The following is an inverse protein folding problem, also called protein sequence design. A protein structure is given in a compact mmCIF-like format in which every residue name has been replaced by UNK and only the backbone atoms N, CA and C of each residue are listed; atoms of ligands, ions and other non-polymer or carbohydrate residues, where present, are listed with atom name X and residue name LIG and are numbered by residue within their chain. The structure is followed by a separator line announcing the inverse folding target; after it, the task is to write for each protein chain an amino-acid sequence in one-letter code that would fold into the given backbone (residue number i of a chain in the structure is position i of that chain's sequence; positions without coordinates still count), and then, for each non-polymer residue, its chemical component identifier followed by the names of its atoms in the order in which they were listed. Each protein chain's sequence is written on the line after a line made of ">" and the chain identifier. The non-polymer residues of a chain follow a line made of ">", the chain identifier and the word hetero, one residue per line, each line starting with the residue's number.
data_IF_105713503092
#
_entry.id   IF_105713503092
#
_cell.length_a   1.000
_cell.length_b   1.000
_cell.length_c   1.000
_cell.angle_alpha   90.00
_cell.angle_beta   90.00
_cell.angle_gamma   90.00
#
_symmetry.space_group_name_H-M   'P 1'
#
loop_
_entity.id
_entity.type
_entity.pdbx_description
1 polymer ?
#
# COMPACT_ATOMS: atom_id res chain seq x y z
N UNK A 1 18.87 12.43 -5.98
CA UNK A 1 19.31 10.91 -5.01
C UNK A 1 18.67 10.90 -3.75
N UNK A 2 18.38 9.45 -3.76
CA UNK A 2 17.31 8.95 -2.33
C UNK A 2 17.89 9.15 -1.11
N UNK A 3 17.49 9.48 -0.44
CA UNK A 3 17.63 8.80 1.17
C UNK A 3 17.44 7.51 1.16
N UNK A 4 18.15 6.77 2.80
CA UNK A 4 18.16 5.54 2.23
C UNK A 4 18.34 4.94 4.31
N UNK A 5 17.00 4.59 4.73
CA UNK A 5 17.22 4.57 6.03
C UNK A 5 17.20 3.50 6.82
N UNK A 6 17.91 2.96 7.43
CA UNK A 6 17.89 1.01 8.12
C UNK A 6 17.16 1.62 9.34
N UNK A 7 15.61 0.77 9.13
CA UNK A 7 15.01 0.68 10.03
C UNK A 7 14.89 -0.38 10.95
N UNK A 8 14.70 -0.78 12.01
CA UNK A 8 14.72 -2.19 12.72
C UNK A 8 13.43 -2.49 12.65
N UNK A 9 13.13 -3.67 12.28
CA UNK A 9 11.77 -4.43 11.53
C UNK A 9 11.07 -4.42 12.58
N UNK A 10 11.09 -4.63 13.91
CA UNK A 10 10.73 -5.25 15.36
C UNK A 10 10.73 -3.98 16.25
N UNK A 11 11.27 -3.28 15.80
CA UNK A 11 11.70 -1.61 17.05
C UNK A 11 11.76 -0.27 16.23
N UNK A 12 11.56 -0.23 15.36
CA UNK A 12 11.26 1.15 14.67
C UNK A 12 11.98 2.20 15.61
N UNK A 13 12.50 3.16 14.97
CA UNK A 13 13.82 3.93 15.58
C UNK A 13 12.43 5.21 14.99
N UNK A 14 12.13 5.49 16.32
CA UNK A 14 10.85 7.01 16.11
C UNK A 14 11.55 8.10 15.34
N UNK A 15 12.58 8.20 15.55
CA UNK A 15 13.32 9.52 14.88
C UNK A 15 13.48 9.34 13.26
N UNK A 16 13.56 8.07 12.71
CA UNK A 16 13.53 7.65 11.03
C UNK A 16 12.46 7.51 10.79
N UNK A 17 11.66 7.21 11.22
CA UNK A 17 10.02 7.17 11.00
C UNK A 17 9.44 8.44 10.85
N UNK A 18 9.78 9.69 12.24
CA UNK A 18 9.26 10.64 12.08
C UNK A 18 9.82 11.36 10.49
N UNK A 19 11.57 10.71 10.19
CA UNK A 19 12.11 11.63 9.03
C UNK A 19 11.19 11.26 7.70
N UNK A 20 10.62 9.85 7.81
CA UNK A 20 10.07 9.02 6.33
C UNK A 20 8.87 9.53 6.15
N UNK A 21 7.84 10.18 7.51
CA UNK A 21 6.99 10.45 7.80
C UNK A 21 6.77 12.58 7.44
N UNK A 22 8.19 13.36 6.99
CA UNK A 22 8.45 14.38 6.78
C UNK A 22 8.52 14.64 5.42
N UNK A 23 9.37 13.19 4.59
CA UNK A 23 9.47 12.98 3.15
C UNK A 23 7.69 12.83 2.56
N UNK A 24 7.49 11.95 2.95
CA UNK A 24 5.68 11.77 2.91
C UNK A 24 5.06 13.22 2.39
N UNK A 25 4.96 13.87 3.78
CA UNK A 25 4.53 15.18 3.91
C UNK A 25 4.65 16.36 2.88
N UNK A 26 6.52 16.12 2.50
CA UNK A 26 6.78 17.26 1.05
C UNK A 26 6.55 16.36 -0.50
N UNK A 27 5.78 15.66 -0.43
CA UNK A 27 5.37 15.34 -1.77
C UNK A 27 6.58 14.40 -2.20
N UNK A 28 7.11 13.46 -1.44
CA UNK A 28 8.06 12.17 -1.78
C UNK A 28 7.28 11.27 -2.40
N UNK A 29 8.33 10.54 -3.09
CA UNK A 29 7.78 9.21 -3.06
C UNK A 29 8.47 7.90 -2.32
N UNK A 30 7.90 7.33 -1.42
CA UNK A 30 9.03 6.15 -0.66
C UNK A 30 8.39 4.89 -1.19
N UNK A 31 10.28 3.79 -1.21
CA UNK A 31 9.85 2.45 -1.15
C UNK A 31 9.97 2.24 0.29
N UNK A 32 8.44 1.17 0.88
CA UNK A 32 8.34 0.91 2.46
C UNK A 32 8.43 -0.76 2.23
N UNK A 33 8.62 -1.26 3.60
CA UNK A 33 8.26 -2.64 3.77
C UNK A 33 6.63 -2.75 3.77
N UNK A 34 6.39 -4.07 3.47
CA UNK A 34 4.97 -4.58 3.73
C UNK A 34 5.29 -5.71 4.45
N UNK A 35 3.97 -6.82 4.63
CA UNK A 35 3.46 -7.92 4.97
C UNK A 35 3.92 -9.27 3.56
N UNK A 36 3.46 -8.25 2.66
CA UNK A 36 3.34 -8.74 1.12
C UNK A 36 5.03 -8.22 0.23
N UNK A 37 5.53 -8.07 0.67
CA UNK A 37 6.84 -7.32 0.28
C UNK A 37 6.95 -5.91 0.05
N UNK A 38 8.09 -5.38 -0.80
CA UNK A 38 8.16 -3.73 -0.95
C UNK A 38 7.30 -3.02 -1.76
N UNK A 39 6.97 -2.36 -1.11
CA UNK A 39 5.80 -1.52 -1.77
C UNK A 39 6.09 -0.03 -2.09
N UNK A 40 5.60 1.03 -3.13
CA UNK A 40 5.82 2.28 -3.41
C UNK A 40 4.77 3.02 -2.71
N UNK A 41 4.40 4.26 -2.17
CA UNK A 41 3.92 5.07 -1.43
C UNK A 41 4.13 6.74 -1.68
N UNK A 42 2.88 7.05 -1.39
CA UNK A 42 2.93 8.56 -1.39
C UNK A 42 1.14 9.24 -0.65
N UNK A 43 1.45 10.33 -0.64
CA UNK A 43 0.16 11.12 -0.01
C UNK A 43 -0.68 11.15 -0.65
N UNK A 44 -1.92 10.84 -0.35
CA UNK A 44 -3.06 11.18 -0.85
C UNK A 44 -2.96 12.11 -1.30
N UNK A 45 -4.13 12.67 -2.87
CA UNK A 45 -4.07 13.89 -3.00
C UNK A 45 -2.93 14.43 -3.94
N UNK A 46 -1.90 13.90 -3.50
CA UNK A 46 -0.46 14.78 -4.13
C UNK A 46 -0.41 13.90 -5.64
N UNK A 47 -0.90 14.93 -6.41
CA UNK A 47 -1.41 14.25 -7.93
C UNK A 47 0.46 14.07 -8.43
N UNK A 48 1.15 15.04 -8.40
CA UNK A 48 2.82 14.72 -8.81
C UNK A 48 3.00 13.49 -8.04
N UNK A 49 3.41 13.20 -6.95
CA UNK A 49 3.61 12.29 -6.31
C UNK A 49 3.41 10.79 -7.10
N UNK A 50 1.82 10.25 -7.00
CA UNK A 50 1.16 9.49 -7.60
C UNK A 50 1.63 9.87 -9.09
N UNK A 51 2.01 10.39 -10.23
CA UNK A 51 2.13 10.72 -11.45
C UNK A 51 3.77 9.95 -11.31
N UNK A 52 4.51 10.19 -10.51
CA UNK A 52 5.76 9.72 -10.35
C UNK A 52 5.64 8.13 -10.33
N UNK A 53 5.20 7.65 -9.42
CA UNK A 53 4.52 6.23 -8.73
C UNK A 53 4.22 5.46 -10.52
N UNK A 54 2.97 6.53 -11.28
CA UNK A 54 2.91 5.84 -12.26
C UNK A 54 3.53 5.90 -13.76
N UNK A 55 5.04 6.45 -13.39
CA UNK A 55 6.13 6.75 -14.23
C UNK A 55 6.68 5.76 -13.98
N UNK A 56 6.99 5.63 -13.18
CA UNK A 56 8.28 4.15 -12.45
C UNK A 56 7.49 3.07 -12.38
N UNK A 57 6.13 2.30 -12.21
CA UNK A 57 5.54 1.28 -12.74
C UNK A 57 5.27 0.60 -13.82
N UNK A 58 5.38 2.54 -14.98
CA UNK A 58 4.35 2.35 -15.68
C UNK A 58 3.25 2.00 -16.18
N UNK A 59 2.26 2.12 -15.12
CA UNK A 59 0.72 1.98 -15.01
C UNK A 59 -0.04 2.19 -16.40
N UNK A 60 -1.11 1.57 -16.44
CA UNK A 60 -2.34 1.73 -17.37
C UNK A 60 -3.02 3.12 -16.54
N UNK A 61 -3.66 3.61 -17.78
CA UNK A 61 -4.37 4.22 -17.47
C UNK A 61 -6.06 3.49 -16.71
N UNK A 62 -6.08 3.58 -15.64
CA UNK A 62 -7.30 3.42 -14.80
C UNK A 62 -6.44 2.34 -13.77
N UNK A 63 -5.50 1.82 -13.60
CA UNK A 63 -4.78 1.47 -12.76
C UNK A 63 -5.23 1.48 -11.45
N UNK A 64 -5.86 0.70 -11.06
CA UNK A 64 -6.07 0.06 -9.17
C UNK A 64 -4.84 0.50 -8.56
N UNK A 65 -5.11 1.78 -7.43
CA UNK A 65 -4.04 1.70 -6.53
C UNK A 65 -4.58 1.29 -4.83
N UNK A 66 -4.09 1.18 -3.99
CA UNK A 66 -4.50 0.65 -2.89
C UNK A 66 -4.15 1.93 -1.65
N UNK A 67 -5.32 2.21 -1.19
CA UNK A 67 -4.73 2.64 0.29
C UNK A 67 -4.73 1.50 1.11
N UNK A 68 -3.57 2.29 2.20
CA UNK A 68 -2.74 1.24 3.15
C UNK A 68 -3.50 2.17 4.47
N UNK A 69 -3.84 1.28 5.32
CA UNK A 69 -4.24 2.08 6.39
C UNK A 69 -3.79 1.56 7.84
N UNK A 70 -3.71 1.95 8.94
CA UNK A 70 -2.93 1.01 10.09
C UNK A 70 -4.10 0.78 10.80
N UNK A 71 -5.03 0.92 10.96
CA UNK A 71 -6.51 0.41 11.22
C UNK A 71 -7.79 1.28 10.19
N UNK A 72 -8.91 0.74 10.99
CA UNK A 72 -10.28 1.16 10.23
C UNK A 72 -10.76 2.49 10.52
N UNK A 73 -10.38 3.12 11.41
CA UNK A 73 -11.10 4.52 11.29
C UNK A 73 -11.48 5.35 10.63
N UNK A 74 -10.27 5.45 9.48
CA UNK A 74 -10.47 6.12 8.03
C UNK A 74 -11.30 5.45 7.23
N UNK A 75 -12.24 4.27 7.41
CA UNK A 75 -12.49 3.68 6.26
C UNK A 75 -13.86 3.91 5.39
N UNK A 76 -14.58 4.77 6.44
CA UNK A 76 -15.70 5.74 6.31
C UNK A 76 -15.73 6.71 5.64
N UNK A 77 -14.16 7.31 5.71
CA UNK A 77 -14.17 8.69 4.88
C UNK A 77 -13.96 8.18 3.52
N UNK A 78 -13.12 7.09 3.20
CA UNK A 78 -12.96 6.64 1.79
C UNK A 78 -13.90 5.63 1.25
N UNK A 79 -14.60 4.87 1.98
CA UNK A 79 -15.25 3.61 1.14
C UNK A 79 -16.58 3.70 1.55
N UNK A 80 -17.40 3.27 0.99
CA UNK A 80 -18.73 2.62 1.65
C UNK A 80 -18.96 1.00 1.89
N UNK A 81 -19.22 0.67 3.27
CA UNK A 81 -19.21 -0.91 3.53
C UNK A 81 -19.98 -1.02 4.15
N UNK A 82 -21.16 -2.51 4.04
CA UNK A 82 -21.81 -3.17 4.91
C UNK A 82 -21.22 -3.43 6.35
N UNK A 83 -22.17 -3.47 6.94
CA UNK A 83 -22.09 -3.83 8.43
C UNK A 83 -21.30 -5.47 8.60
N UNK A 84 -21.60 -6.44 7.34
CA UNK A 84 -21.07 -7.87 7.36
C UNK A 84 -19.63 -7.15 6.44
N UNK A 85 -19.29 -6.80 5.38
CA UNK A 85 -18.11 -6.64 4.86
C UNK A 85 -16.94 -6.20 6.21
N UNK A 86 -17.95 -5.10 6.79
CA UNK A 86 -16.58 -4.25 7.98
C UNK A 86 -16.25 -5.39 8.43
N UNK A 87 -17.33 -6.06 9.22
CA UNK A 87 -16.35 -7.27 10.34
C UNK A 87 -15.93 -8.32 9.76
N UNK A 88 -15.70 -8.75 8.56
CA UNK A 88 -14.79 -9.45 7.59
C UNK A 88 -13.57 -8.83 7.48
N UNK A 89 -13.54 -7.82 7.46
CA UNK A 89 -12.53 -6.81 7.33
C UNK A 89 -11.76 -6.63 8.29
N UNK A 90 -12.29 -6.15 9.43
CA UNK A 90 -12.29 -5.92 10.95
C UNK A 90 -11.64 -7.65 11.39
N UNK A 91 -11.70 -8.46 11.06
CA UNK A 91 -11.73 -10.49 11.43
C UNK A 91 -10.44 -10.84 11.01
N UNK A 92 -9.92 -9.97 9.85
CA UNK A 92 -8.89 -10.29 9.02
C UNK A 92 -7.31 -9.75 8.48
N UNK A 93 -8.04 -8.41 10.00
CA UNK A 93 -6.61 -7.26 9.84
C UNK A 93 -6.18 -7.33 10.98
N UNK A 94 -4.48 -6.64 10.85
CA UNK A 94 -3.82 -6.76 10.06
C UNK A 94 -3.62 -8.11 9.21
N UNK A 95 -3.22 -7.96 8.53
CA UNK A 95 -3.00 -9.44 6.94
C UNK A 95 -2.58 -8.77 5.79
N UNK A 96 -3.01 -10.20 5.12
CA UNK A 96 -2.21 -10.48 3.87
C UNK A 96 -3.47 -10.14 2.87
N UNK A 97 -4.45 -9.13 2.95
CA UNK A 97 -5.38 -8.89 1.92
C UNK A 97 -5.72 -7.81 1.16
N UNK A 98 -5.88 -7.71 0.14
CA UNK A 98 -6.44 -6.46 -0.39
C UNK A 98 -7.99 -6.40 -0.64
N UNK A 99 -9.00 -5.28 -0.04
CA UNK A 99 -10.09 -5.36 -0.07
C UNK A 99 -10.72 -4.46 -1.08
N UNK A 100 -11.45 -4.97 -2.04
CA UNK A 100 -11.95 -4.04 -2.91
C UNK A 100 -13.27 -3.17 -2.76
N UNK A 101 -13.34 -1.68 -2.46
CA UNK A 101 -14.36 -1.43 -1.86
C UNK A 101 -15.17 -0.33 -2.70
N UNK A 102 -16.37 0.37 -2.30
CA UNK A 102 -17.11 1.12 -3.65
C UNK A 102 -16.79 2.97 -2.44
N UNK A 103 -15.89 2.91 -3.46
CA UNK A 103 -15.03 4.65 -3.06
C UNK A 103 -16.10 5.69 -2.97
N UNK A 104 -15.70 6.53 -1.99
CA UNK A 104 -16.88 7.78 -1.12
C UNK A 104 -16.32 8.81 -2.48
N UNK A 105 -16.95 9.97 -2.38
CA UNK A 105 -16.96 11.27 -2.94
C UNK A 105 -15.47 11.97 -2.45
N UNK A 106 -15.50 11.79 -1.42
CA UNK A 106 -14.13 12.02 -0.68
C UNK A 106 -12.52 11.80 -0.93
N UNK A 107 -12.19 10.22 -2.12
CA UNK A 107 -11.40 9.92 -2.86
C UNK A 107 -11.29 10.83 -4.02
N UNK A 108 -10.58 11.54 -4.28
CA UNK A 108 -10.04 11.19 -5.69
C UNK A 108 -10.43 10.88 -6.73
N UNK A 109 -10.96 11.10 -7.62
CA UNK A 109 -11.85 10.72 -9.26
C UNK A 109 -10.67 10.12 -9.86
N UNK A 110 -9.32 10.65 -10.24
CA UNK A 110 -8.54 9.65 -10.54
C UNK A 110 -7.73 8.44 -9.82
N UNK A 111 -8.12 8.24 -8.60
CA UNK A 111 -7.94 7.05 -7.73
C UNK A 111 -8.84 6.17 -7.68
N UNK A 112 -9.78 6.15 -8.43
CA UNK A 112 -10.93 5.11 -8.38
C UNK A 112 -11.02 4.88 -9.59
N UNK A 113 -11.27 3.07 -10.13
CA UNK A 113 -11.60 2.70 -11.35
C UNK A 113 -12.30 3.52 -11.90
N UNK A 114 -12.06 3.80 -13.36
CA UNK A 114 -13.08 4.62 -14.39
C UNK A 114 -14.68 3.83 -14.34
N UNK A 115 -14.56 2.23 -14.34
CA UNK A 115 -15.84 1.87 -14.40
C UNK A 115 -17.01 1.38 -13.30
N UNK A 116 -16.23 1.24 -12.39
CA UNK A 116 -16.70 1.17 -11.08
C UNK A 116 -16.81 2.02 -9.79
N UNK A 117 -15.91 2.53 -10.11
CA UNK A 117 -15.83 4.00 -8.64
C UNK A 117 -15.14 2.61 -7.36
N UNK A 118 -14.24 2.29 -7.62
CA UNK A 118 -13.53 1.45 -6.58
C UNK A 118 -12.37 1.86 -5.84
N UNK A 119 -11.83 1.31 -4.89
CA UNK A 119 -10.43 1.55 -3.83
C UNK A 119 -10.48 0.56 -3.33
N UNK A 120 -8.79 -0.67 -3.39
CA UNK A 120 -8.31 -1.72 -2.87
C UNK A 120 -8.12 -0.49 -1.29
N UNK A 121 -8.13 -1.41 -0.17
CA UNK A 121 -8.14 -1.16 1.07
C UNK A 121 -6.93 -2.34 1.81
N UNK A 122 -5.77 -2.06 2.41
CA UNK A 122 -5.44 -3.37 3.24
C UNK A 122 -4.67 -2.46 4.49
N UNK A 123 -4.68 -3.51 5.11
CA UNK A 123 -3.69 -3.33 7.01
C UNK A 123 -3.11 -4.02 6.72
N UNK A 124 -1.65 -3.69 6.58
CA UNK A 124 -0.26 -4.39 6.55
C UNK A 124 0.19 -5.29 8.06
N UNK A 125 0.57 -6.28 7.75
CA UNK A 125 1.37 -6.83 9.36
C UNK A 125 2.15 -6.50 9.15
N UNK A 126 3.29 -5.60 9.40
CA UNK A 126 4.41 -4.89 9.13
C UNK A 126 4.22 -3.43 10.51
N UNK A 127 5.76 -3.74 11.55
CA UNK A 127 5.71 -2.61 12.18
C UNK A 127 5.64 -1.53 11.65
N UNK A 128 6.79 -1.57 10.91
CA UNK A 128 7.54 -0.16 9.97
C UNK A 128 6.49 0.83 9.26
N UNK A 129 5.46 -0.07 8.33
CA UNK A 129 4.66 0.59 7.52
C UNK A 129 3.41 0.91 8.99
N UNK A 130 2.88 0.24 9.74
CA UNK A 130 2.29 0.69 11.16
C UNK A 130 2.39 1.97 11.62
N UNK A 131 3.78 1.76 11.98
CA UNK A 131 4.27 3.02 12.40
C UNK A 131 4.39 4.56 11.31
N UNK A 132 4.41 4.20 10.57
CA UNK A 132 4.49 5.03 9.40
C UNK A 132 3.52 5.47 9.20
N UNK A 133 2.23 4.71 9.53
CA UNK A 133 0.73 5.13 9.14
C UNK A 133 0.41 5.97 10.48
N UNK A 134 0.72 5.47 11.52
CA UNK A 134 0.37 5.78 12.71
C UNK A 134 0.86 7.44 13.00
N UNK A 135 2.06 7.68 12.58
CA UNK A 135 2.75 8.54 12.45
C UNK A 135 2.01 9.61 11.42
N UNK A 136 1.87 9.43 10.42
CA UNK A 136 1.59 10.12 9.25
C UNK A 136 -0.27 10.52 9.93
N UNK A 137 -0.95 10.01 10.27
CA UNK A 137 -2.19 9.82 10.83
C UNK A 137 -3.11 9.75 9.60
N UNK A 138 -2.90 9.48 8.57
CA UNK A 138 -3.48 9.33 7.17
C UNK A 138 -3.28 7.91 6.23
N UNK A 139 -4.14 7.90 5.49
CA UNK A 139 -3.66 6.49 4.59
C UNK A 139 -2.68 6.64 3.47
N UNK A 140 -1.98 5.99 3.10
CA UNK A 140 -0.58 6.04 2.15
C UNK A 140 -1.31 5.44 0.62
N UNK A 141 -1.08 6.19 -0.43
CA UNK A 141 -1.50 5.70 -1.43
C UNK A 141 -0.28 4.81 -1.77
N UNK A 142 -0.62 3.76 -2.55
CA UNK A 142 0.25 2.72 -2.29
C UNK A 142 0.16 1.50 -3.73
N UNK A 143 1.07 1.20 -3.97
CA UNK A 143 1.19 -0.02 -5.11
C UNK A 143 2.49 -0.95 -4.70
N UNK A 144 2.43 -2.61 -5.27
CA UNK A 144 2.94 -2.80 -5.08
C UNK A 144 4.02 -2.50 -5.93
N UNK A 145 5.90 -3.03 -5.41
CA UNK A 145 7.17 -2.91 -6.12
C UNK A 145 6.89 -3.84 -7.07
N UNK A 146 6.94 -3.59 -8.15
CA UNK A 146 7.47 -4.70 -9.32
C UNK A 146 7.57 -3.55 -11.10
N UNK A 147 8.63 -3.87 -10.98
CA UNK A 147 9.08 -2.99 -12.54
C UNK A 147 9.18 -3.75 -13.76
N UNK A 148 8.80 -3.04 -14.40
CA UNK A 148 8.34 -3.61 -16.08
C UNK A 148 9.72 -4.11 -16.78
N UNK A 149 10.48 -3.49 -16.40
CA UNK A 149 12.17 -3.70 -16.84
C UNK A 149 13.11 -4.47 -16.27
N UNK A 150 12.20 -5.46 -15.01
CA UNK A 150 13.24 -5.78 -14.02
C UNK A 150 12.62 -7.21 -13.34
N UNK A 151 11.58 -8.02 -14.66
CA UNK A 151 10.34 -9.25 -14.09
C UNK A 151 11.25 -10.09 -13.07
N UNK A 152 12.27 -10.19 -13.58
CA UNK A 152 13.26 -11.60 -13.12
C UNK A 152 13.97 -10.93 -11.70
N UNK A 153 13.48 -9.85 -11.20
CA UNK A 153 14.05 -9.63 -9.32
C UNK A 153 12.49 -9.44 -8.96
N UNK A 154 13.49 -10.49 -7.10
CA UNK A 154 12.85 -10.76 -6.37
C UNK A 154 11.94 -9.38 -5.71
N UNK A 155 12.67 -8.60 -5.73
CA UNK A 155 12.59 -7.13 -5.16
C UNK A 155 12.77 -7.60 -2.89
N UNK A 156 13.60 -8.63 -2.96
CA UNK A 156 13.56 -8.65 -1.65
C UNK A 156 14.82 -8.54 -0.93
N UNK A 157 15.70 -7.77 -1.98
CA UNK A 157 16.49 -7.26 -1.23
C UNK A 157 16.55 -5.86 -0.88
N UNK A 158 16.59 -5.18 0.09
CA UNK A 158 16.44 -3.16 -0.61
C UNK A 158 17.80 -2.71 -1.00
N UNK A 159 18.62 -3.63 -0.77
CA UNK A 159 20.18 -2.62 -1.76
C UNK A 159 20.01 -3.08 -3.30
N UNK A 160 19.69 -3.89 -3.58
CA UNK A 160 19.27 -3.90 -5.05
C UNK A 160 17.76 -3.02 -5.46
N UNK A 161 17.26 -3.14 -4.57
CA UNK A 161 15.64 -1.83 -4.91
C UNK A 161 16.35 -0.51 -4.87
N UNK A 162 17.36 -0.08 -3.98
CA UNK A 162 18.01 0.80 -4.45
C UNK A 162 19.05 0.98 -5.65
N UNK A 163 19.71 0.22 -5.80
CA UNK A 163 20.30 0.22 -6.90
C UNK A 163 19.39 0.66 -8.43
N UNK A 164 18.08 -0.42 -8.50
CA UNK A 164 17.19 0.47 -9.67
C UNK A 164 16.67 1.70 -9.28
N UNK A 165 16.57 2.22 -7.77
CA UNK A 165 14.82 2.88 -7.49
C UNK A 165 15.73 4.34 -7.35
N UNK A 166 17.15 4.70 -7.10
CA UNK A 166 17.53 5.60 -6.01
C UNK A 166 17.33 7.19 -6.67
N UNK A 167 17.54 7.20 -7.96
CA UNK A 167 17.14 8.16 -9.18
C UNK A 167 15.94 8.64 -8.86
N UNK A 168 15.27 7.29 -8.84
CA UNK A 168 13.51 7.56 -9.18
C UNK A 168 12.44 8.16 -8.09
N UNK A 169 12.98 7.81 -6.76
CA UNK A 169 12.12 7.99 -5.61
C UNK A 169 12.92 9.17 -4.25
N UNK A 170 12.45 9.09 -3.14
CA UNK A 170 12.88 10.38 -2.77
C UNK A 170 13.65 9.44 -1.29
N UNK A 171 13.11 8.34 -0.72
CA UNK A 171 13.37 7.50 0.52
C UNK A 171 13.33 6.03 -0.42
N UNK A 172 14.38 5.26 0.33
CA UNK A 172 14.19 3.58 0.24
C UNK A 172 14.58 3.79 1.88
N UNK A 173 13.27 3.00 2.33
CA UNK A 173 13.91 2.02 3.71
C UNK A 173 13.79 0.69 3.40
N UNK A 174 15.11 0.43 4.33
CA UNK A 174 15.85 -1.15 4.13
C UNK A 174 15.18 -1.43 5.42
N UNK A 175 14.13 -1.92 5.63
CA UNK A 175 13.36 -3.05 6.58
C UNK A 175 13.47 -4.75 6.78
N UNK A 176 14.68 -5.20 6.20
CA UNK A 176 15.37 -6.69 5.96
C UNK A 176 15.23 -6.70 4.78
N UNK A 177 15.26 -8.16 4.14
CA UNK A 177 14.70 -9.25 3.46
C UNK A 177 13.38 -9.87 4.07
N UNK A 178 12.55 -9.08 2.44
CA UNK A 178 11.30 -9.72 2.11
C UNK A 178 11.28 -10.59 1.64
N UNK A 179 10.02 -11.76 1.82
CA UNK A 179 9.83 -12.20 0.58
C UNK A 179 8.90 -11.63 -0.42
N UNK A 180 8.37 -11.67 -1.48
CA UNK A 180 7.16 -11.47 -2.45
C UNK A 180 6.08 -12.20 -2.79
N UNK A 181 5.36 -11.72 -1.98
CA UNK A 181 3.49 -12.67 -1.82
C UNK A 181 2.69 -11.92 -2.00
N UNK A 182 1.60 -12.22 -3.06
CA UNK A 182 1.01 -11.51 -3.55
C UNK A 182 -0.07 -11.44 -2.61
N UNK A 183 -1.18 -10.42 -1.96
CA UNK A 183 -2.17 -10.43 -1.31
C UNK A 183 -3.16 -11.11 -1.96
N UNK A 184 -4.00 -12.16 -1.12
CA UNK A 184 -5.54 -12.20 -1.42
C UNK A 184 -6.33 -11.09 -1.98
N UNK A 185 -6.86 -10.93 -2.38
CA UNK A 185 -7.96 -9.81 -3.45
C UNK A 185 -9.33 -10.33 -3.47
N UNK A 186 -9.64 -9.16 -2.19
CA UNK A 186 -11.47 -9.81 -1.93
C UNK A 186 -12.55 -8.61 -2.24
N UNK A 187 -12.84 -8.73 -3.29
CA UNK A 187 -13.85 -8.02 -3.58
C UNK A 187 -15.59 -7.91 -2.77
N UNK A 188 -15.72 -7.29 -2.29
CA UNK A 188 -16.57 -7.04 -0.97
C UNK A 188 -17.47 -5.65 -1.09
N UNK A 189 -17.84 -5.21 -2.73
CA UNK A 189 -18.50 -4.20 -3.39
C UNK A 189 -20.27 -4.77 -3.42
N UNK A 190 -20.51 -6.24 -2.83
CA UNK A 190 -21.91 -7.01 -3.58
C UNK A 190 -22.13 -7.48 -1.95
N UNK A 191 -23.15 -7.88 -1.71
CA UNK A 191 -23.25 -8.54 -0.45
C UNK A 191 -22.99 -9.39 -0.37
N UNK A 192 -21.92 -10.12 -1.53
CA UNK A 192 -21.48 -11.83 -1.05
C UNK A 192 -20.16 -11.86 -1.67
N UNK A 193 -19.14 -11.43 -0.89
CA UNK A 193 -17.97 -11.58 -0.93
C UNK A 193 -17.23 -12.75 -1.87
N UNK A 194 -16.79 -11.86 -3.00
CA UNK A 194 -16.03 -12.88 -4.31
C UNK A 194 -14.22 -12.57 -4.38
N UNK A 195 -13.89 -13.57 -4.36
CA UNK A 195 -12.45 -13.91 -4.37
C UNK A 195 -11.87 -13.35 -5.60
N UNK A 196 -11.30 -12.03 -5.87
CA UNK A 196 -10.66 -12.13 -7.61
C UNK A 196 -9.55 -12.39 -7.77
N UNK A 197 -8.47 -12.63 -6.30
CA UNK A 197 -7.18 -13.49 -6.68
C UNK A 197 -6.92 -14.18 -5.51
N UNK A 198 -6.42 -15.44 -5.30
CA UNK A 198 -5.94 -16.06 -4.26
C UNK A 198 -4.69 -15.75 -4.09
N UNK A 199 -3.90 -15.38 -3.11
CA UNK A 199 -3.20 -14.99 -2.80
C UNK A 199 -2.42 -15.92 -1.30
N UNK A 200 -1.29 -15.00 -0.65
CA UNK A 200 -1.11 -15.52 0.88
C UNK A 200 -1.98 -15.71 1.95
N UNK A 201 -2.79 -14.89 1.43
CA UNK A 201 -3.92 -14.49 2.45
C UNK A 201 -5.20 -15.72 2.73
N UNK A 202 -4.93 -16.56 3.22
CA UNK A 202 -6.66 -17.39 3.44
C UNK A 202 -7.91 -17.10 2.69
N UNK A 203 -8.73 -17.90 2.30
CA UNK A 203 -9.80 -17.42 1.37
C UNK A 203 -11.04 -18.24 2.70
N UNK A 204 -11.07 -19.26 3.15
CA UNK A 204 -11.58 -19.40 3.80
C UNK A 204 -12.33 -18.52 4.83
N UNK A 205 -12.12 -17.34 5.47
CA UNK A 205 -13.13 -16.68 5.92
C UNK A 205 -14.26 -16.03 5.03
N UNK A 206 -13.90 -16.09 3.64
CA UNK A 206 -14.86 -15.11 2.72
C UNK A 206 -15.05 -16.37 1.49
N UNK A 207 -15.86 -17.58 1.99
CA UNK A 207 -16.29 -18.65 1.35
C UNK A 207 -17.57 -18.92 1.99
#
# INVERSE_FOLDING_TARGET
>A
MSQFFYIHPENPQARLINQAVEILRQGGVIVYPTDSGYALGCMIGDKHAMDRIVAIRKLPEGHNFTLVCSDLSELSTYATVSNSAYRLIKNNTPGRYTFILTATKELPRRLMTSKRKTIGLRVPDNQIALDLLNTLGEPILSCSLMLPDNEHMTYSDPEEIRECLERQVDLIIHGGYLGQEPTTVVDLTEESPVILREGSGSTAPFI
#
